data_IF_944781295116
#
_entry.id   IF_944781295116
#
_cell.length_a   1.000
_cell.length_b   1.000
_cell.length_c   1.000
_cell.angle_alpha   90.00
_cell.angle_beta   90.00
_cell.angle_gamma   90.00
#
_symmetry.space_group_name_H-M   'P 1'
#
loop_
_entity.id
_entity.type
_entity.pdbx_description
1 polymer ?
#
# COMPACT_ATOMS: atom_id res chain seq x y z
N UNK A 1 7.67 -7.01 11.28
CA UNK A 1 7.13 -6.88 10.52
C UNK A 1 6.53 -5.96 9.77
N UNK A 2 6.57 -5.56 8.91
CA UNK A 2 5.52 -4.42 8.15
C UNK A 2 4.77 -5.56 7.13
N UNK A 3 3.44 -5.11 7.65
CA UNK A 3 2.30 -5.50 6.28
C UNK A 3 1.40 -4.67 5.99
N UNK A 4 2.04 -4.20 4.54
CA UNK A 4 0.50 -3.10 3.95
C UNK A 4 -0.51 -3.26 3.67
N UNK A 5 -1.37 -2.87 3.84
CA UNK A 5 -2.84 -2.76 3.69
C UNK A 5 -3.58 -2.30 2.46
N UNK A 6 -2.69 -1.62 1.90
CA UNK A 6 -2.97 -0.81 0.12
C UNK A 6 -3.97 -1.59 -0.77
N UNK A 7 -4.03 -2.37 -0.71
CA UNK A 7 -4.68 -3.55 -1.60
C UNK A 7 -6.24 -3.63 -1.21
N UNK A 8 -6.26 -3.99 0.23
CA UNK A 8 -7.64 -4.01 0.97
C UNK A 8 -8.22 -2.87 1.27
N UNK A 9 -7.39 -1.47 1.49
CA UNK A 9 -8.77 -0.31 1.57
C UNK A 9 -8.84 0.13 0.14
N UNK A 10 -8.00 -0.09 -1.09
CA UNK A 10 -8.11 0.29 -2.79
C UNK A 10 -9.85 -0.25 -2.80
N UNK A 11 -9.43 -2.14 -2.50
CA UNK A 11 -10.10 -2.72 -3.17
C UNK A 11 -11.92 -2.58 -2.60
N UNK A 12 -11.69 -1.58 -1.15
CA UNK A 12 -12.61 -1.81 -0.76
C UNK A 12 -13.59 -0.03 -1.02
N UNK A 13 -12.95 0.31 -1.66
CA UNK A 13 -13.07 1.61 -2.64
C UNK A 13 -13.30 1.44 -3.59
N UNK A 14 -13.09 0.39 -4.31
CA UNK A 14 -13.40 -0.09 -6.06
C UNK A 14 -12.37 0.10 -6.98
N UNK A 15 -11.32 0.53 -6.28
CA UNK A 15 -10.02 1.04 -6.93
C UNK A 15 -9.08 -0.15 -7.13
N UNK A 16 -9.14 -0.22 -8.68
CA UNK A 16 -8.21 -0.86 -9.07
C UNK A 16 -6.67 -0.78 -9.23
N UNK A 17 -5.81 -1.29 -9.58
CA UNK A 17 -4.36 -1.05 -9.76
C UNK A 17 -3.64 0.19 -10.47
N UNK A 18 -4.65 -0.03 -12.05
CA UNK A 18 -4.15 1.17 -12.79
C UNK A 18 -4.77 2.37 -11.81
N UNK A 19 -6.06 2.21 -11.34
CA UNK A 19 -6.34 3.20 -11.26
C UNK A 19 -6.03 4.18 -10.36
N UNK A 20 -5.43 3.25 -9.16
CA UNK A 20 -4.66 3.94 -8.09
C UNK A 20 -3.16 4.61 -8.64
N UNK A 21 -2.58 3.89 -9.68
CA UNK A 21 -1.08 3.99 -10.06
C UNK A 21 -1.45 5.72 -10.73
N UNK A 22 -3.01 6.19 -11.21
CA UNK A 22 -3.31 7.42 -11.75
C UNK A 22 -3.34 8.25 -10.92
N UNK A 23 -4.10 8.12 -10.08
CA UNK A 23 -4.43 8.93 -8.87
C UNK A 23 -3.30 8.88 -8.03
N UNK A 24 -2.64 8.27 -7.36
CA UNK A 24 -1.20 8.48 -7.05
C UNK A 24 -0.38 9.28 -7.71
N UNK A 25 0.09 9.17 -9.00
CA UNK A 25 0.72 9.65 -9.94
C UNK A 25 2.56 9.07 -9.44
N UNK A 26 1.87 7.13 -9.48
CA UNK A 26 3.03 6.34 -8.62
C UNK A 26 3.17 5.30 -9.89
N UNK A 27 4.01 4.69 -10.08
CA UNK A 27 4.62 3.84 -11.24
C UNK A 27 3.72 2.88 -11.33
N UNK A 28 2.85 2.09 -11.91
CA UNK A 28 2.05 0.93 -11.65
C UNK A 28 2.94 -0.63 -11.54
N UNK A 29 4.35 -0.71 -11.92
CA UNK A 29 4.74 -1.61 -11.63
C UNK A 29 4.92 -1.81 -10.08
N UNK A 30 5.15 -0.37 -9.31
CA UNK A 30 5.33 -0.29 -7.91
C UNK A 30 3.94 -0.93 -7.27
N UNK A 31 2.88 -0.31 -7.99
CA UNK A 31 1.77 -0.58 -7.44
C UNK A 31 1.56 -1.92 -7.32
N UNK A 32 1.68 -2.65 -8.18
CA UNK A 32 1.26 -4.57 -8.64
C UNK A 32 2.60 -4.86 -7.98
N UNK A 33 3.32 -4.46 -8.09
CA UNK A 33 5.05 -5.09 -6.44
C UNK A 33 4.38 -4.86 -5.06
N UNK A 34 3.40 -3.92 -4.69
CA UNK A 34 2.63 -4.09 -3.47
C UNK A 34 1.44 -4.54 -3.26
N UNK A 35 0.59 -5.02 -4.70
CA UNK A 35 -0.39 -5.74 -4.80
C UNK A 35 0.01 -7.22 -4.54
N UNK A 36 0.88 -8.25 -4.77
CA UNK A 36 1.53 -8.95 -5.60
C UNK A 36 2.70 -9.46 -3.75
N UNK A 37 2.72 -8.25 -3.11
CA UNK A 37 3.61 -8.65 -2.02
C UNK A 37 3.74 -7.53 -0.53
N UNK A 38 2.68 -7.74 0.36
CA UNK A 38 2.70 -6.64 0.89
C UNK A 38 3.15 -6.84 2.33
N UNK A 39 4.41 -7.32 2.15
CA UNK A 39 5.15 -6.85 2.55
C UNK A 39 6.45 -6.63 2.63
N UNK A 40 6.63 -5.94 1.02
CA UNK A 40 7.28 -5.16 0.74
C UNK A 40 7.52 -4.22 0.96
N UNK A 41 9.35 -3.33 1.01
CA UNK A 41 9.40 -2.11 1.90
C UNK A 41 9.16 -1.30 0.39
N UNK A 42 8.47 0.08 1.28
CA UNK A 42 8.18 0.94 0.12
C UNK A 42 8.63 2.66 0.90
N UNK A 43 8.90 3.35 -0.33
CA UNK A 43 9.24 4.49 0.41
C UNK A 43 8.47 5.53 0.39
N UNK A 44 8.37 5.77 2.00
CA UNK A 44 7.52 7.11 2.50
C UNK A 44 7.12 7.87 1.95
N UNK A 45 7.68 8.63 0.68
CA UNK A 45 7.28 9.21 -0.09
C UNK A 45 5.94 8.91 -0.84
N UNK A 46 6.24 7.25 -1.09
CA UNK A 46 5.09 6.27 -2.16
C UNK A 46 4.09 6.46 -1.57
N UNK A 47 4.12 6.12 0.15
CA UNK A 47 3.01 5.78 0.79
C UNK A 47 2.07 7.05 0.98
N UNK A 48 3.01 8.43 1.51
CA UNK A 48 1.95 9.48 1.43
C UNK A 48 1.55 10.04 0.15
N UNK A 49 1.53 9.21 -1.16
CA UNK A 49 1.06 9.64 -2.69
C UNK A 49 0.04 9.18 -2.39
N UNK A 50 -0.21 7.38 -2.03
CA UNK A 50 -1.03 6.72 -1.99
C UNK A 50 -2.03 7.06 -0.88
N UNK A 51 -1.61 7.47 0.47
CA UNK A 51 -3.09 8.04 1.12
C UNK A 51 -3.19 8.94 0.75
N UNK A 52 -2.93 10.12 0.34
CA UNK A 52 -3.43 11.23 -0.59
C UNK A 52 -4.37 10.69 -1.57
N UNK A 53 -4.12 9.75 -2.24
CA UNK A 53 -5.02 9.04 -3.67
C UNK A 53 -5.97 8.74 -2.95
N UNK A 54 -5.97 7.63 -1.66
CA UNK A 54 -7.06 7.15 -1.21
C UNK A 54 -7.72 7.79 0.17
N UNK A 55 -7.44 8.88 0.22
CA UNK A 55 -8.05 9.78 1.43
C UNK A 55 -8.23 9.60 2.70
N UNK A 56 -6.69 8.44 2.97
CA UNK A 56 -6.46 7.91 4.64
C UNK A 56 -5.05 8.88 5.13
N UNK A 57 -5.08 8.62 6.64
CA UNK A 57 -3.62 8.48 6.74
C UNK A 57 -2.80 7.47 6.28
N UNK A 58 -1.08 7.99 6.52
CA UNK A 58 -0.28 7.21 5.93
C UNK A 58 -0.17 5.93 7.47
N UNK A 59 -0.65 6.10 8.41
CA UNK A 59 -0.16 5.13 9.12
C UNK A 59 -1.81 4.10 8.81
N UNK A 60 -2.86 4.17 7.95
CA UNK A 60 -4.46 3.41 7.43
C UNK A 60 -3.64 2.70 6.65
N UNK A 61 -2.46 2.72 5.70
CA UNK A 61 -1.73 1.97 4.97
C UNK A 61 -0.96 0.86 5.19
N UNK A 62 -0.70 0.55 6.48
CA UNK A 62 0.07 -0.63 7.43
C UNK A 62 0.06 -1.34 8.39
N UNK A 63 0.68 -2.19 8.81
CA UNK A 63 0.08 -2.77 10.13
C UNK A 63 1.48 -2.97 10.49
N UNK A 64 1.54 -3.26 11.91
CA UNK A 64 2.98 -4.34 12.35
C UNK A 64 2.72 -5.23 12.86
N UNK A 65 3.07 -6.28 12.31
CA UNK A 65 2.92 -7.88 13.21
C UNK A 65 4.09 -8.26 13.53
N UNK A 66 3.89 -9.56 14.51
CA UNK A 66 4.86 -10.10 14.80
C UNK A 66 6.07 -10.99 14.00
N UNK A 67 7.16 -10.55 14.10
CA UNK A 67 7.95 -11.57 13.00
C UNK A 67 7.93 -13.33 13.62
N UNK A 68 7.91 -14.28 12.68
CA UNK A 68 7.57 -15.67 13.21
C UNK A 68 8.47 -15.90 14.19
N UNK A 69 9.73 -15.33 13.55
CA UNK A 69 11.31 -16.16 14.18
C UNK A 69 11.15 -15.94 15.98
N UNK A 70 10.07 -14.68 16.41
CA UNK A 70 9.56 -14.50 17.57
C UNK A 70 9.04 -15.55 18.79
N UNK A 71 8.99 -17.08 18.20
CA UNK A 71 8.52 -17.82 18.37
C UNK A 71 9.51 -18.94 19.55
#
# INVERSE_FOLDING_TARGET
MIRLKIRDIAESKKINMSKLSRMADVNYNTIRGIWDNPNRDVAVTTLEKIAKALGVNISDLYEIVPDEQDM
#
